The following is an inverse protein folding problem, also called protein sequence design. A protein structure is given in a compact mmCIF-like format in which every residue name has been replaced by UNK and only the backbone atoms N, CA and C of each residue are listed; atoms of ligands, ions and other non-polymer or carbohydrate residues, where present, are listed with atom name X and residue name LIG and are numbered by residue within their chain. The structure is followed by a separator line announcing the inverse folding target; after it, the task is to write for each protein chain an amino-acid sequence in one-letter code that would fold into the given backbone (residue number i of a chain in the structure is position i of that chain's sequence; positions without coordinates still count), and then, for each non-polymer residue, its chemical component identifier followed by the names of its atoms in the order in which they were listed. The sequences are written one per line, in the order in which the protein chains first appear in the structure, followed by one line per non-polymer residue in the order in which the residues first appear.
data_IF_664304886716
#
_entry.id   IF_664304886716
#
_cell.length_a   1.000
_cell.length_b   1.000
_cell.length_c   1.000
_cell.angle_alpha   90.00
_cell.angle_beta   90.00
_cell.angle_gamma   90.00
#
_symmetry.space_group_name_H-M   'P 1'
#
loop_
_entity.id
_entity.type
_entity.pdbx_description
1 polymer ?
#
# COMPACT_ATOMS: atom_id res chain seq x y z
N UNK A 1 -7.43 -0.96 19.73
CA UNK A 1 -7.30 -0.13 18.23
C UNK A 1 -9.35 -0.42 17.70
N UNK A 2 -9.46 0.67 16.72
CA UNK A 2 -10.48 0.55 15.87
C UNK A 2 -10.40 -0.95 14.84
N UNK A 3 -11.07 -2.17 14.98
CA UNK A 3 -10.85 -2.93 14.20
C UNK A 3 -11.14 -3.19 13.00
N UNK A 4 -11.81 -1.88 12.63
CA UNK A 4 -11.91 -1.20 10.96
C UNK A 4 -10.88 -0.87 10.58
N UNK A 5 -10.00 -0.35 11.35
CA UNK A 5 -8.69 0.91 10.81
C UNK A 5 -7.11 0.18 11.02
N UNK A 6 -6.66 0.17 9.87
CA UNK A 6 -4.86 -0.21 10.11
C UNK A 6 -4.13 0.91 9.47
N UNK A 7 -3.07 0.78 10.65
CA UNK A 7 -2.25 1.82 10.34
C UNK A 7 -0.89 1.04 9.48
N UNK A 8 -0.21 1.78 8.60
CA UNK A 8 0.96 1.11 7.73
C UNK A 8 1.76 2.45 7.56
N UNK A 9 2.80 1.62 8.44
CA UNK A 9 4.33 2.74 8.64
C UNK A 9 4.51 3.30 6.84
N UNK A 10 4.41 4.25 6.23
CA UNK A 10 5.06 4.58 4.82
C UNK A 10 6.69 4.75 4.88
N UNK A 11 7.12 5.69 6.56
CA UNK A 11 8.37 5.83 6.33
C UNK A 11 8.82 6.27 7.39
N UNK A 12 10.28 6.78 7.67
CA UNK A 12 10.66 7.96 8.45
C UNK A 12 10.64 8.98 7.35
N UNK A 13 10.89 10.52 8.09
CA UNK A 13 10.65 11.44 6.66
C UNK A 13 11.03 12.79 8.52
N UNK A 14 11.95 13.73 8.34
CA UNK A 14 12.55 14.69 8.66
C UNK A 14 13.93 15.51 7.99
N UNK A 15 14.04 16.66 8.28
CA UNK A 15 15.49 17.26 8.24
C UNK A 15 16.43 16.67 9.47
N UNK A 16 17.96 16.75 9.38
CA UNK A 16 18.60 15.96 9.83
C UNK A 16 18.90 16.03 11.31
N UNK A 17 17.77 16.85 12.13
CA UNK A 17 17.79 16.99 13.94
C UNK A 17 16.49 16.35 14.07
N UNK A 18 15.12 15.72 13.62
CA UNK A 18 14.18 15.68 13.87
C UNK A 18 13.23 14.37 13.07
N UNK A 19 13.53 13.09 13.55
CA UNK A 19 12.95 12.06 13.00
C UNK A 19 11.57 11.91 13.43
N UNK A 20 10.70 12.05 12.16
CA UNK A 20 9.07 12.55 12.56
C UNK A 20 8.72 11.02 11.80
N UNK A 21 7.89 10.23 12.03
CA UNK A 21 6.85 8.78 11.28
C UNK A 21 6.31 8.67 10.49
N UNK A 22 6.19 8.48 9.37
CA UNK A 22 4.51 8.62 8.42
C UNK A 22 3.93 7.22 8.56
N UNK A 23 2.75 7.56 8.34
CA UNK A 23 1.74 6.23 8.97
C UNK A 23 0.57 6.70 7.74
N UNK A 24 0.30 5.91 7.12
CA UNK A 24 -1.62 6.12 6.29
C UNK A 24 -1.75 5.04 7.25
N UNK A 25 -3.23 6.11 7.27
CA UNK A 25 -4.32 5.19 8.25
C UNK A 25 -5.53 5.15 7.39
N UNK A 26 -5.87 4.12 7.05
CA UNK A 26 -6.92 3.09 6.45
C UNK A 26 -8.15 2.53 6.95
N UNK A 27 -9.27 2.88 6.92
CA UNK A 27 -10.59 2.70 7.63
C UNK A 27 -11.70 1.90 6.73
N UNK A 28 -12.13 0.74 7.09
CA UNK A 28 -13.08 0.07 6.41
C UNK A 28 -14.16 1.20 7.09
N UNK A 29 -15.16 1.91 5.74
CA UNK A 29 -16.75 1.96 6.35
C UNK A 29 -17.63 1.53 6.11
N UNK A 30 -18.75 1.55 7.10
CA UNK A 30 -19.57 0.95 6.96
C UNK A 30 -20.60 0.62 5.85
N UNK A 31 -20.65 1.76 5.18
CA UNK A 31 -21.30 1.63 4.03
C UNK A 31 -20.65 1.33 2.73
N UNK A 32 -19.51 0.42 2.54
CA UNK A 32 -18.96 0.60 1.30
C UNK A 32 -17.75 1.45 1.85
N UNK A 33 -16.28 0.65 0.96
CA UNK A 33 -15.63 1.69 0.99
C UNK A 33 -14.56 1.70 2.23
N UNK A 34 -13.56 2.89 1.72
CA UNK A 34 -12.64 3.36 2.63
C UNK A 34 -11.82 4.44 2.73
N UNK A 35 -11.90 4.88 4.23
CA UNK A 35 -11.32 5.94 4.31
C UNK A 35 -9.39 6.48 4.37
N UNK A 36 -9.64 6.91 3.58
CA UNK A 36 -7.42 7.24 4.13
C UNK A 36 -7.38 9.08 4.34
N UNK A 37 -6.02 8.84 5.39
CA UNK A 37 -5.28 9.67 6.05
C UNK A 37 -4.18 9.56 5.94
N UNK A 38 -3.00 10.52 6.05
CA UNK A 38 -1.73 10.75 6.75
C UNK A 38 -1.52 11.12 7.75
N UNK A 39 -1.30 10.31 8.72
CA UNK A 39 -0.69 10.58 9.64
C UNK A 39 1.15 10.84 9.88
N UNK A 40 1.50 11.92 10.85
CA UNK A 40 2.81 12.11 10.98
C UNK A 40 2.91 12.49 12.41
N UNK A 41 3.82 11.81 12.86
CA UNK A 41 3.90 11.58 14.43
C UNK A 41 5.72 12.01 14.47
N UNK A 42 5.35 13.37 15.31
CA UNK A 42 6.63 14.03 15.17
C UNK A 42 6.94 13.81 16.38
N UNK A 43 8.89 13.85 16.57
CA UNK A 43 9.55 13.87 17.70
C UNK A 43 8.92 14.22 18.96
N UNK A 44 8.16 14.85 19.39
CA UNK A 44 7.66 15.72 20.04
C UNK A 44 6.47 15.33 21.01
N UNK A 45 6.00 14.27 20.06
CA UNK A 45 4.63 13.22 20.27
C UNK A 45 3.49 14.05 19.52
N UNK A 46 2.98 14.70 18.85
CA UNK A 46 2.16 15.26 18.58
C UNK A 46 2.16 14.81 17.09
N UNK A 47 0.59 14.11 17.02
CA UNK A 47 0.26 13.48 15.93
C UNK A 47 -0.51 14.77 14.86
N UNK A 48 0.09 15.13 13.41
CA UNK A 48 -0.56 15.59 12.62
C UNK A 48 -1.08 15.31 11.52
N UNK A 49 -2.27 15.38 10.85
CA UNK A 49 -3.20 14.59 9.97
C UNK A 49 -3.70 15.00 8.80
N UNK A 50 -3.27 14.93 7.72
CA UNK A 50 -4.10 15.34 6.29
C UNK A 50 -5.34 15.42 6.30
N UNK A 51 -6.17 16.20 5.73
CA UNK A 51 -7.35 15.84 5.45
C UNK A 51 -7.92 14.19 4.90
N UNK A 52 -9.03 13.61 5.73
CA UNK A 52 -9.28 12.33 5.31
C UNK A 52 -10.05 12.18 3.93
N UNK A 53 -9.72 11.26 2.92
CA UNK A 53 -10.07 10.98 1.64
C UNK A 53 -11.27 9.74 1.10
N UNK A 54 -11.66 9.40 0.45
CA UNK A 54 -12.61 8.40 0.46
C UNK A 54 -12.35 7.59 -0.96
N UNK A 55 -12.33 6.62 -1.05
CA UNK A 55 -11.83 5.47 -1.80
C UNK A 55 -13.27 4.32 -1.92
N UNK A 56 -13.97 4.28 -3.22
CA UNK A 56 -14.44 3.42 -3.42
C UNK A 56 -14.00 1.78 -3.41
N UNK A 57 -12.97 1.63 -3.80
CA UNK A 57 -12.57 0.07 -3.90
C UNK A 57 -10.90 0.15 -2.91
N UNK A 58 -10.51 -1.27 -2.79
CA UNK A 58 -9.18 -1.55 -2.44
C UNK A 58 -8.52 -0.74 -3.50
N UNK A 59 -8.31 -1.76 -4.18
CA UNK A 59 -7.48 -1.04 -5.69
C UNK A 59 -7.08 0.69 -5.68
N UNK A 60 -8.32 0.93 -5.31
CA UNK A 60 -7.51 2.26 -5.77
C UNK A 60 -7.08 3.19 -4.34
N UNK A 61 -7.00 2.55 -3.12
CA UNK A 61 -6.07 3.08 -2.64
C UNK A 61 -4.36 2.44 -3.12
N UNK A 62 -4.22 1.39 -3.57
CA UNK A 62 -2.70 0.95 -4.38
C UNK A 62 -1.83 2.08 -4.84
N UNK A 63 -2.23 3.34 -5.09
CA UNK A 63 -1.86 4.51 -5.80
C UNK A 63 -1.38 5.36 -4.33
N UNK A 64 -1.80 5.21 -2.83
CA UNK A 64 -1.04 5.93 -2.11
C UNK A 64 -0.38 4.72 -0.89
N UNK A 65 -0.84 3.77 -1.34
CA UNK A 65 0.20 2.19 0.15
C UNK A 65 -0.02 1.20 -0.83
N UNK A 66 1.22 0.40 -1.01
CA UNK A 66 1.63 -0.59 -1.09
C UNK A 66 0.76 -1.59 -0.81
N UNK A 67 0.26 -3.06 -2.01
CA UNK A 67 -0.56 -4.03 -1.52
C UNK A 67 0.55 -4.87 -0.57
N UNK A 68 1.84 -4.81 -0.64
CA UNK A 68 2.34 -5.57 0.08
C UNK A 68 2.62 -5.14 1.54
N UNK A 69 2.69 -3.99 2.03
CA UNK A 69 2.71 -3.31 3.10
C UNK A 69 1.19 -3.11 3.81
N UNK A 70 0.35 -2.71 3.07
CA UNK A 70 -1.07 -3.05 2.99
C UNK A 70 -1.38 -4.48 4.02
N UNK A 71 -0.83 -5.26 3.40
CA UNK A 71 -1.15 -6.94 4.14
C UNK A 71 -0.64 -6.98 4.91
N UNK A 72 0.99 -7.13 5.08
CA UNK A 72 1.99 -7.12 6.42
C UNK A 72 1.43 -6.06 7.48
N UNK A 73 0.39 -4.75 7.23
CA UNK A 73 -0.09 -4.52 8.02
C UNK A 73 -1.47 -4.69 8.71
N UNK A 74 -2.21 -5.08 7.96
CA UNK A 74 -2.99 -6.15 8.21
C UNK A 74 -2.98 -7.40 9.36
N UNK A 75 -2.29 -8.34 8.78
CA UNK A 75 -1.72 -9.59 9.05
C UNK A 75 -0.91 -9.18 10.60
N UNK A 76 0.02 -8.35 10.48
CA UNK A 76 -0.06 -7.79 12.22
C UNK A 76 -0.90 -6.86 13.07
N UNK A 77 -1.92 -6.47 12.62
CA UNK A 77 -2.55 -6.30 13.37
C UNK A 77 -2.79 -6.73 14.85
N UNK A 78 -2.32 -5.35 15.83
CA UNK A 78 -3.19 -6.12 17.09
C UNK A 78 -3.78 -6.91 18.00
N UNK A 79 -5.06 -6.14 17.03
CA UNK A 79 -6.74 -6.98 17.78
C UNK A 79 -6.60 -7.92 16.47
N UNK A 80 -6.99 -8.98 17.41
CA UNK A 80 -7.80 -10.28 16.78
C UNK A 80 -9.14 -10.11 16.01
N UNK A 81 -9.86 -9.52 16.44
CA UNK A 81 -11.48 -9.07 15.68
C UNK A 81 -10.95 -8.36 14.36
N UNK A 82 -9.99 -7.81 14.08
CA UNK A 82 -9.48 -6.78 12.71
C UNK A 82 -8.93 -7.83 11.56
N UNK A 83 -8.63 -9.10 12.20
CA UNK A 83 -8.46 -10.02 11.24
C UNK A 83 -9.72 -10.53 10.72
N UNK A 84 -10.79 -10.56 11.30
CA UNK A 84 -12.16 -11.38 10.62
C UNK A 84 -12.49 -10.09 9.75
N UNK A 85 -12.53 -8.78 10.51
CA UNK A 85 -12.84 -7.65 10.09
C UNK A 85 -12.30 -7.47 8.14
N UNK A 86 -10.91 -7.38 8.15
CA UNK A 86 -10.22 -7.49 7.26
C UNK A 86 -10.21 -9.01 6.50
N UNK A 87 -10.69 -10.40 6.53
CA UNK A 87 -10.34 -11.58 6.03
C UNK A 87 -10.58 -11.18 4.66
N UNK A 88 -11.37 -10.97 3.84
CA UNK A 88 -11.71 -11.13 2.37
C UNK A 88 -10.34 -10.03 1.51
N UNK A 89 -10.04 -8.87 2.58
CA UNK A 89 -9.18 -8.48 1.58
C UNK A 89 -7.76 -9.00 2.11
N UNK A 90 -7.30 -9.37 3.41
CA UNK A 90 -6.41 -10.77 3.13
C UNK A 90 -6.11 -11.65 2.34
N UNK A 91 -7.09 -12.21 1.53
CA UNK A 91 -7.69 -13.31 1.24
C UNK A 91 -7.39 -12.76 -0.67
N UNK A 92 -8.16 -11.86 -0.79
CA UNK A 92 -7.28 -11.13 -1.97
C UNK A 92 -5.88 -10.57 -2.33
N UNK A 93 -5.52 -9.66 -1.15
CA UNK A 93 -4.10 -9.35 -1.43
C UNK A 93 -3.24 -10.04 -1.18
N UNK A 94 -3.24 -11.59 -0.83
CA UNK A 94 -2.59 -12.75 -0.74
C UNK A 94 -2.30 -13.16 -2.51
N UNK A 95 -3.70 -13.16 -2.91
CA UNK A 95 -3.43 -13.85 -4.53
C UNK A 95 -3.25 -13.12 -5.16
N UNK A 96 -3.10 -11.73 -5.12
CA UNK A 96 -2.63 -10.68 -5.60
C UNK A 96 -1.21 -10.64 -5.43
N UNK A 97 -0.35 -11.22 -4.26
CA UNK A 97 1.17 -11.13 -4.33
C UNK A 97 1.73 -12.10 -5.10
N UNK A 98 0.63 -13.10 -4.13
CA UNK A 98 0.83 -14.66 -4.51
C UNK A 98 1.12 -15.21 -6.24
N UNK A 99 0.58 -14.03 -7.03
CA UNK A 99 0.81 -14.23 -8.82
C UNK A 99 2.00 -14.19 -9.19
N UNK A 100 2.18 -14.89 -9.92
CA UNK A 100 3.96 -14.98 -10.54
C UNK A 100 3.96 -13.96 -11.62
N UNK A 101 4.71 -12.42 -11.58
CA UNK A 101 5.08 -12.05 -12.33
C UNK A 101 5.00 -12.90 -13.57
N UNK A 102 3.49 -12.59 -14.47
CA UNK A 102 4.07 -12.97 -15.72
C UNK A 102 4.98 -12.13 -16.82
N UNK A 103 6.01 -13.24 -16.80
CA UNK A 103 7.33 -12.89 -17.35
C UNK A 103 6.83 -12.37 -18.42
N UNK A 104 7.07 -10.75 -18.52
CA UNK A 104 6.59 -9.89 -19.74
C UNK A 104 8.01 -10.96 -21.13
N UNK A 105 6.96 -11.63 -21.67
CA UNK A 105 7.85 -12.45 -22.69
C UNK A 105 8.54 -11.50 -23.64
N UNK A 106 10.06 -11.27 -23.03
CA UNK A 106 10.70 -10.51 -23.83
C UNK A 106 10.26 -10.57 -25.28
N UNK A 107 9.96 -10.03 -26.25
CA UNK A 107 10.00 -10.05 -27.60
C UNK A 107 11.26 -9.56 -28.21
N UNK A 108 11.79 -10.88 -29.23
CA UNK A 108 13.00 -10.47 -29.47
C UNK A 108 13.10 -9.98 -30.17
N UNK A 109 13.94 -8.24 -29.94
CA UNK A 109 14.20 -7.49 -31.17
C UNK A 109 15.04 -8.23 -32.13
N UNK A 110 14.43 -8.57 -33.02
CA UNK A 110 15.58 -8.66 -33.87
C UNK A 110 16.54 -7.92 -34.22
N UNK A 111 17.53 -8.21 -33.90
CA UNK A 111 18.90 -7.76 -34.66
C UNK A 111 18.90 -7.98 -35.65
N UNK A 112 18.82 -7.16 -36.63
CA UNK A 112 19.12 -6.44 -38.40
C UNK A 112 20.57 -6.76 -38.39
N UNK A 113 21.69 -7.64 -38.53
CA UNK A 113 22.84 -6.99 -38.74
C UNK A 113 22.68 -6.49 -40.42
N UNK A 114 24.09 -5.52 -40.10
CA UNK A 114 24.74 -4.46 -40.35
C UNK A 114 24.74 -4.71 -42.60
N UNK A 115 24.89 -6.47 -42.28
CA UNK A 115 25.39 -6.94 -43.90
C UNK A 115 24.10 -6.93 -44.99
N UNK A 116 22.76 -6.10 -44.83
CA UNK A 116 21.54 -6.37 -45.52
C UNK A 116 21.96 -4.97 -45.97
N UNK A 117 22.53 -3.91 -45.91
CA UNK A 117 22.78 -2.74 -46.51
C UNK A 117 24.09 -2.40 -46.70
N UNK A 118 23.95 -2.71 -48.30
CA UNK A 118 25.22 -2.17 -49.42
C UNK A 118 24.82 -3.18 -50.85
N UNK A 119 24.21 -2.58 -51.70
CA UNK A 119 23.86 -3.05 -52.95
C UNK A 119 25.30 -3.33 -53.51
#
# INVERSE_FOLDING_TARGET
MNPREVWVKLGEGGLHAHKTNVYAVIRKLKRGGYSFRLVERGFNGYMVSTRTERYESLEALFKEVSPEDLYRAIQNHPDQEAREVWAEELEFLKGLLEKPAEKKAATPTRQTTLAEVIP
#
